data_IF_675184763033
#
_entry.id   IF_675184763033
#
_cell.length_a   1.000
_cell.length_b   1.000
_cell.length_c   1.000
_cell.angle_alpha   90.00
_cell.angle_beta   90.00
_cell.angle_gamma   90.00
#
_symmetry.space_group_name_H-M   'P 1'
#
loop_
_entity.id
_entity.type
_entity.pdbx_description
1 polymer ?
#
# COMPACT_ATOMS: atom_id res chain seq x y z
N UNK A 1 10.17 -16.50 11.19
CA UNK A 1 8.97 -16.30 11.06
C UNK A 1 9.38 -15.45 9.59
N UNK A 2 8.71 -16.25 8.18
CA UNK A 2 8.43 -15.00 7.61
C UNK A 2 7.18 -14.14 7.75
N UNK A 3 7.62 -12.75 7.48
CA UNK A 3 6.32 -11.86 7.90
C UNK A 3 5.08 -12.31 7.11
N UNK A 4 3.99 -12.02 6.66
CA UNK A 4 2.88 -12.35 6.16
C UNK A 4 2.94 -10.80 5.39
N UNK A 5 3.17 -10.76 4.11
CA UNK A 5 2.77 -9.45 3.63
C UNK A 5 1.60 -9.24 3.31
N UNK A 6 0.52 -8.43 3.44
CA UNK A 6 -0.45 -7.98 3.39
C UNK A 6 -0.90 -6.93 1.85
N UNK A 7 -0.07 -6.33 1.77
CA UNK A 7 0.46 -5.77 0.14
C UNK A 7 1.43 -5.55 -0.45
N UNK A 8 1.64 -5.44 -1.90
CA UNK A 8 2.78 -4.80 -2.57
C UNK A 8 2.43 -3.34 -3.19
N UNK A 9 3.75 -3.25 -3.27
CA UNK A 9 3.43 -1.79 -4.15
C UNK A 9 3.62 -2.13 -5.78
N UNK A 10 3.30 -1.24 -6.27
CA UNK A 10 3.13 -1.51 -7.97
C UNK A 10 3.42 -0.69 -8.31
N UNK A 11 4.04 -0.93 -9.96
CA UNK A 11 4.73 0.07 -10.98
C UNK A 11 4.26 1.13 -11.33
N UNK A 12 2.85 1.65 -10.73
CA UNK A 12 2.30 2.93 -10.82
C UNK A 12 2.46 4.03 -9.67
N UNK A 13 3.41 5.10 -9.75
CA UNK A 13 3.51 6.03 -9.13
C UNK A 13 3.01 7.58 -9.91
N UNK A 14 2.71 8.16 -8.16
CA UNK A 14 3.01 9.58 -8.26
C UNK A 14 4.32 10.49 -8.05
N UNK A 15 4.39 11.52 -8.17
CA UNK A 15 5.66 12.53 -7.79
C UNK A 15 4.91 13.12 -7.30
N UNK A 16 5.57 13.40 -5.90
CA UNK A 16 5.49 14.06 -4.37
C UNK A 16 6.53 15.55 -4.78
N UNK A 17 5.58 16.44 -4.59
CA UNK A 17 6.27 18.14 -4.84
C UNK A 17 7.85 18.19 -3.82
N UNK A 18 8.21 17.09 -3.03
CA UNK A 18 9.46 17.20 -2.53
C UNK A 18 10.57 16.64 -3.65
N UNK A 19 9.94 15.83 -4.83
CA UNK A 19 10.86 14.92 -5.73
C UNK A 19 11.15 13.53 -5.11
N UNK A 20 9.95 12.98 -4.08
CA UNK A 20 10.21 11.46 -3.86
C UNK A 20 8.43 10.66 -4.78
N UNK A 21 9.15 9.70 -5.22
CA UNK A 21 8.19 8.63 -6.16
C UNK A 21 7.82 7.81 -4.65
N UNK A 22 5.86 8.31 -4.74
CA UNK A 22 5.45 7.21 -3.98
C UNK A 22 4.39 6.16 -5.15
N UNK A 23 4.27 5.04 -4.24
CA UNK A 23 3.89 3.70 -5.31
C UNK A 23 2.33 3.37 -4.75
N UNK A 24 1.61 3.07 -5.68
CA UNK A 24 0.18 2.69 -5.47
C UNK A 24 0.23 1.03 -4.75
N UNK A 25 -0.54 1.23 -3.64
CA UNK A 25 -0.23 -0.22 -2.79
C UNK A 25 -1.64 -1.01 -3.68
N UNK A 26 -1.54 -2.16 -3.61
CA UNK A 26 -2.35 -3.80 -3.72
C UNK A 26 -2.10 -4.64 -2.93
N UNK A 27 -3.36 -5.22 -2.47
CA UNK A 27 -3.82 -5.79 -1.44
C UNK A 27 -3.58 -7.72 -1.60
N UNK A 28 -2.76 -8.35 -1.09
CA UNK A 28 -2.15 -9.50 -1.56
C UNK A 28 -3.19 -10.48 -0.75
N UNK A 29 -4.08 -10.21 0.37
CA UNK A 29 -4.97 -11.17 0.84
C UNK A 29 -5.99 -10.35 1.52
N UNK A 30 -6.96 -10.72 2.04
CA UNK A 30 -8.29 -10.35 2.92
C UNK A 30 -7.82 -9.65 4.25
N UNK A 31 -8.51 -8.40 4.51
CA UNK A 31 -8.34 -7.83 5.62
C UNK A 31 -9.37 -6.79 6.40
N UNK A 32 -9.95 -6.54 7.53
CA UNK A 32 -10.48 -5.56 7.47
C UNK A 32 -11.76 -5.77 6.50
N UNK A 33 -12.17 -4.45 5.76
CA UNK A 33 -12.80 -4.46 4.28
C UNK A 33 -12.09 -4.44 3.11
N UNK A 34 -11.34 -4.88 3.28
CA UNK A 34 -10.21 -5.18 1.90
C UNK A 34 -9.88 -6.19 1.55
N UNK A 35 -10.32 -6.46 0.66
CA UNK A 35 -9.97 -7.86 -0.72
C UNK A 35 -8.76 -7.82 -1.33
N UNK A 36 -8.46 -8.68 -1.31
CA UNK A 36 -6.86 -9.04 -2.49
C UNK A 36 -7.40 -9.07 -3.58
N UNK A 37 -6.38 -7.77 -4.36
CA UNK A 37 -6.56 -7.45 -5.72
C UNK A 37 -7.14 -6.23 -5.66
N UNK A 38 -7.32 -5.48 -4.81
CA UNK A 38 -8.18 -4.29 -4.32
C UNK A 38 -6.81 -2.96 -4.68
N UNK A 39 -6.82 -1.82 -5.28
CA UNK A 39 -5.30 -0.76 -4.97
C UNK A 39 -6.57 0.04 -4.25
N UNK A 40 -4.86 0.12 -3.37
CA UNK A 40 -4.91 1.56 -2.39
C UNK A 40 -4.67 2.90 -2.98
N UNK A 41 -4.32 4.09 -2.00
CA UNK A 41 -3.53 4.72 -2.06
C UNK A 41 -2.06 4.75 -2.60
N UNK A 42 -1.10 5.37 -2.51
CA UNK A 42 0.46 5.65 -2.64
C UNK A 42 0.93 6.05 -1.02
N UNK A 43 2.27 4.83 -1.16
CA UNK A 43 3.48 5.28 -0.34
C UNK A 43 4.71 5.15 -0.60
N UNK A 44 5.87 5.47 -0.22
CA UNK A 44 7.00 5.85 -0.45
C UNK A 44 7.40 4.40 -0.40
N UNK A 45 7.24 3.46 0.48
CA UNK A 45 8.33 2.16 0.44
C UNK A 45 7.23 1.26 1.75
N UNK A 46 7.33 0.08 1.53
CA UNK A 46 6.97 -1.11 2.87
C UNK A 46 6.99 -0.29 3.92
N UNK A 47 8.09 0.58 4.55
CA UNK A 47 8.10 0.85 5.83
C UNK A 47 6.87 1.98 6.28
N UNK A 48 6.30 2.50 5.18
CA UNK A 48 5.35 3.44 5.56
C UNK A 48 3.66 2.61 5.94
N UNK A 49 3.18 1.60 5.77
CA UNK A 49 2.08 0.86 6.53
C UNK A 49 2.14 -0.13 6.80
N UNK A 50 2.16 -0.43 8.13
CA UNK A 50 2.14 -1.74 8.96
C UNK A 50 1.21 -2.94 8.06
N UNK A 51 2.30 -3.88 7.86
CA UNK A 51 1.72 -5.12 7.34
C UNK A 51 0.69 -6.04 8.31
N UNK A 52 1.00 -5.50 9.19
CA UNK A 52 -0.18 -6.04 11.14
C UNK A 52 -1.43 -5.12 10.49
N UNK A 53 -2.43 -5.91 11.58
CA UNK A 53 -3.59 -5.66 11.51
C UNK A 53 -4.35 -4.78 10.13
N UNK A 54 -5.14 -3.61 10.24
CA UNK A 54 -6.11 -3.05 9.15
C UNK A 54 -5.96 -1.89 8.67
N UNK A 55 -4.16 -2.01 9.01
CA UNK A 55 -3.83 -0.04 8.42
C UNK A 55 -4.18 -0.42 6.99
N UNK A 56 -4.80 0.60 6.20
CA UNK A 56 -5.04 1.10 4.76
C UNK A 56 -5.09 2.05 3.92
N UNK A 57 -4.32 2.58 3.20
CA UNK A 57 -4.48 4.10 2.32
C UNK A 57 -5.39 3.65 1.06
N UNK A 58 -6.46 4.71 1.19
CA UNK A 58 -7.38 3.86 0.61
C UNK A 58 -7.65 5.30 -0.39
N UNK A 59 -8.18 4.95 -1.91
CA UNK A 59 -8.10 5.90 -2.62
C UNK A 59 -7.18 6.32 -3.81
N UNK A 60 -6.95 8.10 -3.37
CA UNK A 60 -5.95 8.22 -3.92
C UNK A 60 -5.04 9.29 -3.03
N UNK A 61 -5.29 9.00 -1.44
CA UNK A 61 -4.36 9.41 -0.51
C UNK A 61 -3.25 8.93 -0.90
N UNK A 62 -2.12 10.01 -0.46
CA UNK A 62 -0.89 9.94 -0.47
C UNK A 62 0.19 10.76 0.80
#
# INVERSE_FOLDING_TARGET
>A
MTERKKYELTDEFIEHWSGKKLYRIKALIDFGLVVAGSLGGFVESENNLDHNGNAWVYGNAW
#
